data_IF_899116285956
#
_entry.id   IF_899116285956
#
_cell.length_a   1.000
_cell.length_b   1.000
_cell.length_c   1.000
_cell.angle_alpha   90.00
_cell.angle_beta   90.00
_cell.angle_gamma   90.00
#
_symmetry.space_group_name_H-M   'P 1'
#
loop_
_entity.id
_entity.type
_entity.pdbx_description
1 polymer ?
#
# COMPACT_ATOMS: atom_id res chain seq x y z
N UNK A 1 23.69 2.13 -7.10
CA UNK A 1 22.30 1.88 -8.38
C UNK A 1 21.64 0.57 -7.71
N UNK A 2 20.53 0.69 -7.99
CA UNK A 2 19.30 -0.44 -7.79
C UNK A 2 19.92 -1.13 -8.99
N UNK A 3 18.96 -2.65 -8.95
CA UNK A 3 19.46 -3.63 -10.77
C UNK A 3 18.64 -3.37 -11.18
N UNK A 4 18.46 -3.06 -12.37
CA UNK A 4 17.52 -2.79 -13.52
C UNK A 4 16.39 -3.75 -13.34
N UNK A 5 15.01 -3.45 -13.37
CA UNK A 5 14.34 -4.16 -14.07
C UNK A 5 14.12 -4.58 -15.48
N UNK A 6 14.18 -6.03 -15.42
CA UNK A 6 14.22 -6.75 -16.84
C UNK A 6 13.44 -5.85 -18.23
N UNK A 7 12.33 -5.38 -17.73
CA UNK A 7 11.19 -4.41 -18.60
C UNK A 7 11.62 -3.38 -19.39
N UNK A 8 11.46 -3.47 -20.24
CA UNK A 8 12.01 -1.98 -21.08
C UNK A 8 11.43 -0.75 -21.06
N UNK A 9 9.76 -0.80 -20.25
CA UNK A 9 9.22 0.39 -19.91
C UNK A 9 8.20 0.07 -18.54
N UNK A 10 8.07 0.77 -17.80
CA UNK A 10 7.15 0.91 -16.28
C UNK A 10 7.49 0.00 -15.87
N UNK A 11 8.72 0.04 -15.12
CA UNK A 11 9.26 -1.49 -14.01
C UNK A 11 8.93 -0.97 -12.73
N UNK A 12 9.71 -0.27 -11.83
CA UNK A 12 9.36 -0.27 -11.00
C UNK A 12 8.77 1.65 -10.90
N UNK A 13 7.89 1.60 -9.88
CA UNK A 13 6.89 2.35 -9.90
C UNK A 13 6.34 3.23 -8.92
N UNK A 14 6.27 2.56 -7.29
CA UNK A 14 5.65 3.23 -6.45
C UNK A 14 6.64 2.42 -5.33
N UNK A 15 7.87 3.04 -4.34
CA UNK A 15 8.54 2.16 -3.19
C UNK A 15 7.69 3.05 -1.57
N UNK A 16 8.04 1.78 -0.51
CA UNK A 16 7.44 1.78 0.30
C UNK A 16 8.65 1.15 1.40
N UNK A 17 8.73 1.94 2.17
CA UNK A 17 10.64 1.60 3.09
C UNK A 17 9.86 1.05 4.95
N UNK A 18 10.59 -0.25 4.69
CA UNK A 18 10.39 -0.51 6.25
C UNK A 18 12.17 -0.04 6.84
N UNK A 19 11.84 0.78 7.89
CA UNK A 19 12.62 0.90 8.67
C UNK A 19 12.70 -0.36 9.99
N UNK A 20 13.96 -1.06 9.92
CA UNK A 20 14.48 -1.48 11.00
C UNK A 20 15.59 -0.51 11.91
N UNK A 21 14.67 -0.33 12.96
CA UNK A 21 15.36 0.40 14.17
C UNK A 21 16.12 -0.29 15.00
N UNK A 22 16.48 -1.69 15.06
CA UNK A 22 17.73 -2.33 15.80
C UNK A 22 18.92 -2.48 15.06
N UNK A 23 18.25 -2.67 13.98
CA UNK A 23 20.01 -2.61 12.84
C UNK A 23 19.48 -1.67 10.90
N UNK A 24 19.50 -0.45 11.51
CA UNK A 24 18.77 0.33 9.67
C UNK A 24 19.40 -0.30 8.79
N UNK A 25 20.99 -0.98 8.81
CA UNK A 25 21.24 -1.55 7.60
C UNK A 25 20.64 -3.16 6.96
N UNK A 26 19.54 -3.73 7.54
CA UNK A 26 18.47 -4.57 7.38
C UNK A 26 17.00 -3.83 6.59
N UNK A 27 17.05 -2.31 7.05
CA UNK A 27 15.78 -1.94 6.42
C UNK A 27 15.80 -2.50 5.03
N UNK A 28 14.17 -2.78 4.51
CA UNK A 28 14.43 -2.83 3.05
C UNK A 28 13.12 -2.01 2.32
N UNK A 29 13.07 -2.04 1.13
CA UNK A 29 12.45 -1.47 0.18
C UNK A 29 11.27 -2.60 -0.12
N UNK A 30 9.83 -2.23 -0.43
CA UNK A 30 8.75 -2.69 -0.95
C UNK A 30 8.60 -2.06 -1.87
N UNK A 31 8.71 -2.74 -3.71
CA UNK A 31 8.51 -1.68 -4.45
C UNK A 31 7.59 -2.31 -5.44
N UNK A 32 6.98 -1.44 -6.24
CA UNK A 32 5.46 -1.92 -6.95
C UNK A 32 6.13 -2.29 -8.20
N UNK A 33 5.62 -3.14 -9.41
CA UNK A 33 5.80 -3.50 -10.74
C UNK A 33 4.67 -3.43 -11.45
N UNK A 34 4.82 -2.04 -12.02
CA UNK A 34 3.60 -2.41 -13.11
C UNK A 34 3.14 -3.09 -14.02
N UNK A 35 3.86 -3.69 -14.56
CA UNK A 35 3.57 -5.28 -15.25
C UNK A 35 3.62 -6.59 -14.64
N UNK A 36 4.00 -6.70 -13.47
CA UNK A 36 4.21 -8.32 -12.53
C UNK A 36 4.15 -8.25 -11.01
N UNK A 37 3.90 -7.13 -10.42
CA UNK A 37 3.74 -6.88 -8.95
C UNK A 37 4.66 -6.51 -8.04
N UNK A 38 5.23 -7.15 -7.07
CA UNK A 38 5.86 -6.46 -5.92
C UNK A 38 7.23 -7.24 -5.29
N UNK A 39 8.06 -6.63 -4.86
CA UNK A 39 9.41 -6.63 -4.78
C UNK A 39 10.06 -6.36 -3.80
N UNK A 40 10.99 -6.83 -2.94
CA UNK A 40 11.65 -6.95 -1.93
C UNK A 40 13.08 -6.32 -2.32
N UNK A 41 13.49 -5.23 -2.00
CA UNK A 41 14.65 -5.16 -2.20
C UNK A 41 15.79 -4.69 -0.72
N UNK A 42 16.97 -4.86 -0.55
CA UNK A 42 17.95 -4.14 -0.13
C UNK A 42 18.17 -2.75 0.26
N UNK A 43 19.03 -2.21 0.74
CA UNK A 43 19.41 -0.47 0.86
C UNK A 43 20.30 -0.59 -0.27
N UNK A 44 21.31 -2.13 -0.62
CA UNK A 44 22.04 -2.08 -1.94
C UNK A 44 21.63 -2.39 -3.38
N UNK A 45 19.76 -1.88 -3.40
CA UNK A 45 19.32 -2.60 -4.21
C UNK A 45 19.53 -3.97 -4.80
N UNK A 46 20.27 -4.42 -3.69
CA UNK A 46 19.67 -6.10 -4.63
C UNK A 46 18.35 -6.82 -4.29
N UNK A 47 17.70 -7.02 -5.13
CA UNK A 47 16.43 -7.96 -4.88
C UNK A 47 16.14 -9.13 -4.24
N UNK A 48 15.66 -9.47 -2.99
CA UNK A 48 15.98 -10.32 -2.14
C UNK A 48 14.35 -11.58 -2.70
N UNK A 49 13.42 -10.79 -3.00
CA UNK A 49 12.37 -11.65 -3.34
C UNK A 49 11.45 -10.62 -4.76
N UNK A 50 10.85 -11.40 -5.82
CA UNK A 50 10.05 -10.81 -6.81
C UNK A 50 8.67 -11.77 -6.03
N UNK A 51 7.58 -11.21 -6.58
CA UNK A 51 6.12 -11.56 -6.32
C UNK A 51 5.86 -11.25 -7.49
N UNK A 52 4.88 -12.19 -8.45
CA UNK A 52 4.09 -12.31 -9.55
C UNK A 52 2.64 -12.29 -9.22
N UNK A 53 2.12 -11.58 -8.36
CA UNK A 53 0.40 -11.72 -8.10
C UNK A 53 -0.25 -11.19 -9.36
N UNK A 54 0.30 -10.25 -9.94
CA UNK A 54 0.14 -9.25 -11.16
C UNK A 54 -0.09 -8.33 -11.34
N UNK A 55 0.07 -6.92 -12.48
CA UNK A 55 0.29 -6.02 -12.19
C UNK A 55 -0.33 -5.04 -11.13
N UNK A 56 0.89 -4.45 -10.08
CA UNK A 56 0.55 -3.55 -8.91
C UNK A 56 1.31 -2.15 -9.47
N UNK A 57 0.28 -1.39 -9.11
CA UNK A 57 0.14 0.05 -9.53
C UNK A 57 1.00 0.54 -8.24
N UNK A 58 0.55 0.96 -6.81
CA UNK A 58 1.32 1.45 -5.90
C UNK A 58 1.19 0.57 -4.70
N UNK A 59 2.18 0.69 -3.59
CA UNK A 59 2.38 0.03 -2.28
C UNK A 59 2.77 0.96 -1.60
N UNK A 60 1.91 0.81 -0.23
CA UNK A 60 2.29 1.80 1.10
C UNK A 60 2.69 0.18 2.11
N UNK A 61 2.90 0.67 3.13
CA UNK A 61 3.48 -0.33 4.27
C UNK A 61 3.23 0.77 5.69
N UNK A 62 2.55 -0.31 6.83
CA UNK A 62 2.46 0.09 7.77
C UNK A 62 3.25 -0.75 8.99
N UNK A 63 4.01 -0.34 10.01
CA UNK A 63 5.48 -0.71 10.68
C UNK A 63 4.30 -1.65 12.07
N UNK A 64 4.62 -3.07 12.45
CA UNK A 64 4.78 -3.32 13.84
C UNK A 64 3.12 -3.67 14.22
N UNK A 65 1.98 -4.34 13.07
CA UNK A 65 0.88 -4.20 12.96
C UNK A 65 0.91 -5.71 12.64
N UNK A 66 -0.43 -6.01 13.68
CA UNK A 66 -1.26 -7.83 13.79
C UNK A 66 0.06 -8.93 13.76
N UNK A 67 0.73 -8.58 14.50
CA UNK A 67 2.02 -8.75 14.83
C UNK A 67 3.14 -10.14 13.89
N UNK A 68 3.19 -8.50 12.57
CA UNK A 68 4.25 -8.93 11.96
C UNK A 68 5.27 -7.31 11.57
N UNK A 69 6.39 -8.13 11.41
CA UNK A 69 7.28 -6.28 11.08
C UNK A 69 6.55 -5.17 10.28
N UNK A 70 5.72 -5.79 9.44
CA UNK A 70 4.91 -4.59 8.64
C UNK A 70 3.64 -5.53 7.90
N UNK A 71 2.55 -4.75 7.62
CA UNK A 71 1.50 -5.42 6.79
C UNK A 71 2.25 -4.10 5.41
N UNK A 72 1.86 -4.75 4.21
CA UNK A 72 1.86 -4.11 2.80
C UNK A 72 0.67 -4.34 2.39
N UNK A 73 0.84 -3.08 1.63
CA UNK A 73 -0.78 -3.28 0.93
C UNK A 73 -0.07 -2.71 -0.76
N UNK A 74 -1.03 -3.52 -1.65
CA UNK A 74 -0.50 -3.51 -2.95
C UNK A 74 -2.20 -3.00 -4.02
N UNK A 75 -2.07 -2.19 -4.82
CA UNK A 75 -3.19 -2.22 -5.71
C UNK A 75 -2.84 -2.93 -6.82
N UNK A 76 -3.79 -4.13 -6.95
CA UNK A 76 -3.54 -5.13 -8.05
C UNK A 76 -4.36 -4.64 -9.26
N UNK A 77 -4.17 -4.06 -10.15
CA UNK A 77 -4.85 -3.85 -11.77
C UNK A 77 -5.53 -5.50 -12.19
N UNK A 78 -4.74 -6.58 -12.28
CA UNK A 78 -5.42 -7.56 -12.90
C UNK A 78 -6.83 -8.15 -12.34
N UNK A 79 -6.74 -7.99 -11.07
CA UNK A 79 -8.31 -7.89 -9.91
C UNK A 79 -8.94 -7.03 -9.58
N UNK A 80 -8.55 -5.69 -9.72
CA UNK A 80 -8.89 -4.91 -9.15
C UNK A 80 -9.43 -4.85 -7.36
N UNK A 81 -8.16 -5.46 -7.03
CA UNK A 81 -8.41 -5.55 -5.57
C UNK A 81 -6.96 -4.63 -4.69
N UNK A 82 -7.19 -4.38 -3.35
CA UNK A 82 -5.57 -4.29 -2.50
C UNK A 82 -5.40 -5.57 -1.80
N UNK A 83 -4.18 -6.06 -2.95
CA UNK A 83 -3.63 -7.17 -1.89
C UNK A 83 -2.76 -6.64 -0.79
N UNK A 84 -2.94 -7.68 0.08
CA UNK A 84 -2.10 -7.18 1.55
C UNK A 84 -1.12 -8.65 1.88
N UNK A 85 -0.25 -8.06 2.47
CA UNK A 85 1.18 -9.34 2.32
C UNK A 85 1.27 -8.82 3.94
N UNK A 86 2.01 -9.51 4.52
CA UNK A 86 2.64 -10.20 6.18
C UNK A 86 4.54 -9.61 5.34
N UNK A 87 5.22 -8.65 5.67
CA UNK A 87 6.74 -8.31 5.72
C UNK A 87 6.81 -9.21 7.37
N UNK A 88 8.20 -10.53 6.65
CA UNK A 88 9.28 -10.51 7.89
C UNK A 88 10.30 -10.31 7.07
N UNK A 89 10.99 -9.18 8.70
CA UNK A 89 12.46 -8.52 8.55
C UNK A 89 13.49 -9.75 8.41
N UNK A 90 13.35 -10.55 8.88
CA UNK A 90 14.26 -11.39 9.22
C UNK A 90 15.10 -12.12 7.98
N UNK A 91 13.51 -12.97 8.00
CA UNK A 91 13.64 -13.81 6.11
C UNK A 91 13.30 -12.89 4.69
N UNK A 92 13.40 -11.43 5.34
CA UNK A 92 13.35 -10.59 4.19
C UNK A 92 12.39 -10.60 2.97
N UNK A 93 11.16 -11.24 3.48
CA UNK A 93 10.15 -11.57 2.29
C UNK A 93 9.18 -11.36 2.77
N UNK A 94 8.06 -10.98 1.88
CA UNK A 94 6.68 -10.88 1.69
C UNK A 94 5.64 -12.18 1.75
N UNK A 95 4.57 -12.14 2.50
CA UNK A 95 3.83 -13.36 2.33
C UNK A 95 1.96 -12.79 1.70
N UNK A 96 1.87 -13.31 0.86
CA UNK A 96 0.30 -13.10 0.67
C UNK A 96 -0.49 -13.09 1.72
N UNK A 97 -1.31 -12.60 1.80
CA UNK A 97 -2.75 -12.96 3.47
C UNK A 97 -3.62 -13.15 2.04
N UNK A 98 -3.58 -14.68 1.51
CA UNK A 98 -4.55 -15.00 0.65
C UNK A 98 -6.07 -15.05 1.50
N UNK A 99 -7.10 -14.36 0.93
CA UNK A 99 -8.69 -14.26 1.61
C UNK A 99 -8.92 -13.30 2.67
N UNK A 100 -7.60 -12.33 2.24
CA UNK A 100 -7.69 -11.03 2.46
C UNK A 100 -7.67 -9.83 1.36
N UNK A 101 -8.02 -10.23 0.55
CA UNK A 101 -8.03 -9.42 -0.37
C UNK A 101 -9.21 -8.23 -0.33
N UNK A 102 -8.85 -6.82 -0.61
CA UNK A 102 -9.71 -5.96 -0.64
C UNK A 102 -10.39 -5.53 -2.10
N UNK A 103 -11.68 -6.18 -2.40
CA UNK A 103 -12.05 -5.67 -3.67
C UNK A 103 -12.51 -4.10 -4.24
N UNK A 104 -12.07 -3.67 -4.98
CA UNK A 104 -12.36 -2.31 -5.59
C UNK A 104 -13.98 -2.14 -5.96
N UNK A 105 -14.81 -1.15 -4.88
CA UNK A 105 -16.16 -1.50 -5.51
C UNK A 105 -16.86 -1.26 -6.78
N UNK A 106 -16.15 -0.39 -7.52
CA UNK A 106 -16.46 -0.13 -8.81
C UNK A 106 -16.18 -0.74 -10.02
N UNK A 107 -16.41 -0.72 -11.10
CA UNK A 107 -15.49 -0.59 -12.36
C UNK A 107 -14.55 0.32 -12.82
N UNK A 108 -13.07 0.22 -12.98
CA UNK A 108 -12.14 0.97 -12.56
C UNK A 108 -10.94 0.56 -12.93
N UNK A 109 -9.51 1.55 -12.55
CA UNK A 109 -8.42 1.53 -12.44
C UNK A 109 -7.95 1.72 -11.17
N UNK A 110 -7.93 0.92 -10.42
CA UNK A 110 -7.64 0.96 -8.94
C UNK A 110 -6.36 1.79 -9.19
N UNK A 111 -5.66 3.08 -8.14
CA UNK A 111 -4.59 3.27 -8.45
C UNK A 111 -3.63 3.54 -7.09
N UNK A 112 -3.22 4.68 -6.30
CA UNK A 112 -3.12 4.83 -5.37
C UNK A 112 -3.44 3.89 -3.97
N UNK A 113 -2.69 3.98 -2.70
CA UNK A 113 -3.21 3.15 -1.47
C UNK A 113 -2.16 3.43 -0.56
N UNK A 114 -2.92 3.90 0.96
CA UNK A 114 -1.80 4.56 1.88
C UNK A 114 -2.59 4.00 2.98
N UNK A 115 -1.81 3.75 4.16
CA UNK A 115 -2.45 3.19 5.24
C UNK A 115 -2.64 4.39 6.09
N UNK A 116 -3.54 4.29 7.11
CA UNK A 116 -3.73 5.29 7.78
C UNK A 116 -3.83 4.46 9.52
N UNK A 117 -2.89 4.79 10.59
CA UNK A 117 -3.23 4.16 11.92
C UNK A 117 -3.92 5.65 12.77
N UNK A 118 -4.73 5.24 13.31
CA UNK A 118 -5.78 5.82 14.10
C UNK A 118 -4.62 6.87 15.24
N UNK A 119 -4.00 8.01 15.74
CA UNK A 119 -4.01 7.92 17.41
C UNK A 119 -4.89 8.12 18.43
N UNK A 120 -6.19 7.76 18.01
CA UNK A 120 -7.28 8.29 18.58
C UNK A 120 -7.60 6.47 19.65
N UNK A 121 -7.73 5.76 18.15
CA UNK A 121 -8.05 4.45 18.91
C UNK A 121 -7.12 3.23 18.39
N UNK A 122 -5.79 3.53 17.88
CA UNK A 122 -5.12 2.39 17.00
C UNK A 122 -5.49 2.02 16.09
N UNK A 123 -6.91 1.81 15.53
CA UNK A 123 -7.59 1.72 14.45
C UNK A 123 -6.76 1.80 13.26
N UNK A 124 -6.58 0.57 12.14
CA UNK A 124 -6.29 0.58 11.14
C UNK A 124 -6.89 0.57 10.26
N UNK A 125 -6.89 1.59 9.23
CA UNK A 125 -7.30 1.72 8.14
C UNK A 125 -6.41 2.18 6.47
N UNK A 126 -6.96 1.85 5.40
CA UNK A 126 -6.47 1.90 4.41
C UNK A 126 -7.07 2.55 3.44
N UNK A 127 -6.15 3.48 2.63
CA UNK A 127 -7.56 4.15 1.70
C UNK A 127 -6.68 3.84 0.37
N UNK A 128 -7.93 3.89 -0.23
CA UNK A 128 -7.35 3.40 -1.94
C UNK A 128 -8.07 4.88 -2.91
N UNK A 129 -7.67 4.91 -4.10
CA UNK A 129 -8.52 6.02 -4.93
C UNK A 129 -8.18 5.19 -6.17
N UNK A 130 -8.58 5.45 -7.28
CA UNK A 130 -8.66 5.52 -8.86
C UNK A 130 -8.88 6.94 -9.75
N UNK A 131 -8.70 6.51 -11.01
CA UNK A 131 -8.44 7.41 -12.08
C UNK A 131 -9.69 8.37 -12.26
N UNK A 132 -11.05 7.84 -11.55
CA UNK A 132 -12.23 9.06 -11.60
C UNK A 132 -12.45 9.69 -10.69
N UNK A 133 -11.39 9.59 -9.74
CA UNK A 133 -11.45 10.86 -8.32
C UNK A 133 -12.30 9.55 -6.98
N UNK A 134 -12.53 8.99 -7.33
CA UNK A 134 -13.33 7.68 -5.71
C UNK A 134 -12.14 7.55 -5.06
N UNK A 135 -12.21 7.57 -3.81
CA UNK A 135 -11.80 7.30 -2.80
C UNK A 135 -12.67 6.73 -1.62
N UNK A 136 -11.87 5.49 -1.47
CA UNK A 136 -12.45 4.32 -0.59
C UNK A 136 -11.22 4.08 0.90
N UNK A 137 -12.02 4.31 1.95
CA UNK A 137 -11.57 4.15 3.06
C UNK A 137 -11.93 2.43 3.75
N UNK A 138 -10.92 1.87 4.00
CA UNK A 138 -11.56 0.62 5.07
C UNK A 138 -10.85 0.78 6.13
N UNK A 139 -11.61 0.04 7.20
CA UNK A 139 -10.82 -0.46 8.41
C UNK A 139 -11.02 -1.93 8.20
N UNK A 140 -9.19 -2.12 8.78
CA UNK A 140 -8.83 -3.42 8.84
C UNK A 140 -8.72 -3.89 10.26
N UNK A 141 -9.06 -5.30 10.39
CA UNK A 141 -9.43 -6.20 11.74
C UNK A 141 -8.53 -7.89 11.07
N UNK A 142 -7.33 -7.63 12.31
CA UNK A 142 -6.70 -8.68 12.30
C UNK A 142 -7.87 -10.36 13.11
N UNK A 143 -7.80 -11.35 11.95
CA UNK A 143 -8.70 -12.26 12.45
C UNK A 143 -7.68 -12.87 12.81
N UNK A 144 -6.59 -13.47 12.46
CA UNK A 144 -5.29 -13.99 13.02
C UNK A 144 -4.05 -13.70 12.13
N UNK A 145 -2.90 -14.41 12.74
CA UNK A 145 -1.53 -14.37 11.84
C UNK A 145 -1.85 -14.03 10.64
N UNK A 146 -2.55 -15.03 9.89
CA UNK A 146 -2.36 -15.31 8.35
C UNK A 146 -4.33 -14.21 7.59
N UNK A 147 -4.65 -13.68 8.43
CA UNK A 147 -6.01 -13.61 7.85
C UNK A 147 -6.44 -11.98 8.59
N UNK A 148 -6.21 -10.95 7.85
CA UNK A 148 -7.50 -9.81 7.83
C UNK A 148 -8.17 -9.58 6.99
N UNK A 149 -9.30 -9.33 8.41
CA UNK A 149 -10.42 -8.62 7.42
C UNK A 149 -11.11 -7.16 7.51
N UNK A 150 -12.08 -7.16 6.18
CA UNK A 150 -12.19 -5.14 6.01
C UNK A 150 -13.66 -4.57 5.70
N UNK A 151 -13.81 -3.43 6.66
CA UNK A 151 -14.92 -2.66 6.32
C UNK A 151 -14.85 -1.59 5.75
N UNK A 152 -15.65 -1.59 4.10
CA UNK A 152 -15.84 -0.11 4.05
C UNK A 152 -16.26 1.01 5.41
N UNK A 153 -15.45 2.01 5.29
CA UNK A 153 -15.86 3.15 6.45
C UNK A 153 -16.46 4.50 6.05
N UNK A 154 -15.83 4.96 4.36
CA UNK A 154 -15.74 5.96 3.90
C UNK A 154 -15.47 5.89 2.42
N UNK A 155 -16.62 6.49 1.75
CA UNK A 155 -15.60 7.05 0.53
C UNK A 155 -16.18 8.55 0.31
N UNK A 156 -15.46 8.81 -0.79
CA UNK A 156 -15.71 10.64 -1.79
C UNK A 156 -15.06 10.48 -2.53
N UNK A 157 -15.45 11.33 -3.30
CA UNK A 157 -15.27 11.76 -4.98
C UNK A 157 -14.47 13.31 -4.55
N UNK A 158 -13.61 13.36 -5.87
CA UNK A 158 -12.63 14.33 -6.03
C UNK A 158 -13.06 15.26 -6.85
N UNK A 159 -13.71 14.31 -7.74
CA UNK A 159 -14.10 14.91 -9.67
C UNK A 159 -12.31 15.44 -10.68
N UNK A 160 -11.41 14.96 -10.28
CA UNK A 160 -10.66 14.77 -11.05
C UNK A 160 -9.68 13.44 -10.94
N UNK A 161 -9.06 12.94 -11.62
CA UNK A 161 -8.23 12.48 -11.59
C UNK A 161 -7.19 11.95 -10.44
N UNK A 162 -6.91 11.45 -9.79
CA UNK A 162 -5.18 11.13 -8.69
C UNK A 162 -4.67 9.86 -8.51
N UNK A 163 -3.74 9.79 -8.67
CA UNK A 163 -2.45 8.59 -8.85
C UNK A 163 -2.51 8.60 -7.11
N UNK A 164 -2.05 9.27 -6.45
CA UNK A 164 -1.20 9.34 -5.37
C UNK A 164 -1.71 9.55 -3.88
N UNK A 165 -1.38 8.87 -3.04
CA UNK A 165 -2.02 9.62 -1.34
C UNK A 165 -0.63 9.19 -0.70
N UNK A 166 -0.94 10.28 0.22
CA UNK A 166 -0.12 10.21 1.85
C UNK A 166 -1.00 10.65 2.93
N UNK A 167 -0.12 9.96 3.76
CA UNK A 167 -1.09 9.88 4.98
C UNK A 167 -0.24 10.89 6.28
N UNK A 168 -0.56 11.58 7.16
CA UNK A 168 -0.25 12.04 8.15
C UNK A 168 -0.43 11.61 9.66
N UNK A 169 -0.33 10.20 10.48
CA UNK A 169 -0.70 9.77 10.99
C UNK A 169 -0.85 10.45 12.47
N UNK A 170 0.07 11.68 12.58
CA UNK A 170 0.13 12.32 14.28
C UNK A 170 -1.05 12.97 14.19
N UNK A 171 -1.17 13.57 13.21
CA UNK A 171 -2.42 14.90 12.95
C UNK A 171 -3.47 14.75 12.31
N UNK A 172 -3.48 13.31 11.99
CA UNK A 172 -4.84 12.67 11.06
C UNK A 172 -5.34 13.16 9.87
N UNK A 173 -4.52 13.32 8.72
CA UNK A 173 -4.66 13.98 7.81
C UNK A 173 -4.21 13.13 6.36
N UNK A 174 -4.74 13.05 5.84
CA UNK A 174 -5.18 12.36 4.12
C UNK A 174 -4.46 13.44 3.41
N UNK A 175 -3.91 13.31 2.64
CA UNK A 175 -3.67 13.90 1.41
C UNK A 175 -3.70 13.03 0.00
N UNK A 176 -3.93 14.13 -1.02
CA UNK A 176 -3.82 12.94 -2.18
C UNK A 176 -3.70 14.25 -3.52
N UNK A 177 -2.88 13.36 -4.33
CA UNK A 177 -2.31 14.56 -5.77
C UNK A 177 -3.69 14.36 -6.61
N UNK A 178 -4.22 15.20 -6.71
CA UNK A 178 -5.28 15.57 -7.68
C UNK A 178 -4.57 16.12 -8.95
N UNK A 179 -4.28 15.49 -10.07
CA UNK A 179 -4.52 15.70 -11.55
C UNK A 179 -4.60 17.15 -11.98
N UNK A 180 -3.95 18.15 -12.27
CA UNK A 180 -4.21 19.28 -12.59
C UNK A 180 -4.78 20.50 -11.80
N UNK A 181 -4.86 19.50 -10.57
CA UNK A 181 -5.87 20.67 -9.32
C UNK A 181 -4.71 20.71 -8.23
N UNK A 182 -3.98 20.16 -8.01
CA UNK A 182 -2.86 20.28 -6.66
C UNK A 182 -2.76 19.07 -5.83
N UNK A 183 -2.55 19.34 -4.65
CA UNK A 183 -2.25 18.65 -3.17
C UNK A 183 -3.39 18.87 -2.63
N UNK A 184 -4.13 17.76 -2.22
CA UNK A 184 -5.75 18.52 -1.68
C UNK A 184 -5.80 17.76 -0.19
N UNK A 185 -6.28 18.22 0.51
CA UNK A 185 -5.94 17.68 2.17
C UNK A 185 -7.49 17.54 2.76
N UNK A 186 -7.65 16.35 3.38
CA UNK A 186 -8.78 15.65 4.27
C UNK A 186 -8.74 15.18 5.16
N UNK A 187 -9.80 15.14 6.24
CA UNK A 187 -9.41 14.48 7.99
C UNK A 187 -8.79 12.96 7.04
N UNK A 188 -8.34 12.25 8.26
CA UNK A 188 -8.13 10.95 8.19
C UNK A 188 -8.64 10.06 8.52
N UNK A 189 -9.64 10.49 9.57
CA UNK A 189 -10.52 10.17 10.49
C UNK A 189 -11.89 9.63 9.13
N UNK A 190 -12.68 8.46 9.90
CA UNK A 190 -13.73 8.04 8.94
C UNK A 190 -15.26 9.00 9.19
N UNK A 191 -14.98 9.85 9.82
CA UNK A 191 -16.26 10.60 10.07
C UNK A 191 -15.66 12.05 9.55
#
# INVERSE_FOLDING_TARGET
ETQETPDSCEGADDPAIWFDASNPKNSLIVVSHKMRGVGVQKLDGSTTQALEPGPTNNVDLVANVFGSDALVAGTNRATQTIDLYRLDGISQTLVKLDGSEIPWPVEGNIGGVCFYRSPNDEKLYVFSNDETGLVVQFELNAENSNRVSHNQVREFNIDTANESCSVDHGNSWFYISAEDQGLWRYPAEPH
#
